data_IF_433576165629
#
_entry.id   IF_433576165629
#
_cell.length_a   1.000
_cell.length_b   1.000
_cell.length_c   1.000
_cell.angle_alpha   90.00
_cell.angle_beta   90.00
_cell.angle_gamma   90.00
#
_symmetry.space_group_name_H-M   'P 1'
#
loop_
_entity.id
_entity.type
_entity.pdbx_description
1 polymer ?
#
# COMPACT_ATOMS: atom_id res chain seq x y z
N UNK A 1 -10.24 14.97 9.69
CA UNK A 1 -9.81 13.45 10.12
C UNK A 1 -10.71 12.85 10.78
N UNK A 2 -10.99 13.51 11.92
CA UNK A 2 -12.28 12.38 12.85
C UNK A 2 -13.47 12.36 12.55
N UNK A 3 -13.90 12.95 11.41
CA UNK A 3 -15.26 12.61 10.39
C UNK A 3 -14.86 11.40 9.08
N UNK A 4 -13.52 10.85 8.92
CA UNK A 4 -13.45 10.05 7.96
C UNK A 4 -13.58 8.44 9.01
N UNK A 5 -14.34 7.79 7.81
CA UNK A 5 -14.03 5.85 8.16
C UNK A 5 -12.84 5.65 7.42
N UNK A 6 -12.95 4.34 8.42
CA UNK A 6 -11.46 3.58 8.48
C UNK A 6 -10.84 3.68 6.99
N UNK A 7 -11.97 3.31 6.06
CA UNK A 7 -11.31 2.89 4.28
C UNK A 7 -11.24 4.43 4.15
N UNK A 8 -12.06 5.32 4.42
CA UNK A 8 -11.60 6.58 3.77
C UNK A 8 -10.16 7.29 4.28
N UNK A 9 -9.86 6.86 5.70
CA UNK A 9 -8.50 7.13 6.20
C UNK A 9 -7.41 6.51 5.70
N UNK A 10 -7.66 5.32 5.03
CA UNK A 10 -6.78 4.43 4.40
C UNK A 10 -6.25 4.73 2.87
N UNK A 11 -7.39 5.45 2.48
CA UNK A 11 -7.35 5.96 1.18
C UNK A 11 -6.77 7.42 1.17
N UNK A 12 -6.65 7.95 2.23
CA UNK A 12 -6.15 8.88 2.22
C UNK A 12 -5.19 8.89 2.83
N UNK A 13 -3.77 7.91 3.07
CA UNK A 13 -2.82 7.26 3.48
C UNK A 13 -2.06 7.01 2.20
N UNK A 14 -2.77 6.70 1.35
CA UNK A 14 -2.60 6.15 0.28
C UNK A 14 -2.59 6.94 -0.81
N UNK A 15 -3.00 7.77 -0.72
CA UNK A 15 -2.89 9.77 -1.58
C UNK A 15 -1.70 10.45 -1.12
N UNK A 16 -1.39 10.24 -0.23
CA UNK A 16 -0.62 11.03 0.68
C UNK A 16 1.18 10.60 0.25
N UNK A 17 1.00 9.29 0.05
CA UNK A 17 2.24 8.24 -0.20
C UNK A 17 2.72 8.88 -1.27
N UNK A 18 1.65 8.55 -2.39
CA UNK A 18 1.91 8.91 -3.93
C UNK A 18 2.23 9.77 -4.24
N UNK A 19 1.99 11.35 -3.45
CA UNK A 19 2.65 12.63 -3.80
C UNK A 19 3.65 13.17 -2.46
N UNK A 20 3.85 12.25 -1.96
CA UNK A 20 5.05 12.65 -1.01
C UNK A 20 5.99 12.98 -1.09
N UNK A 21 6.81 13.79 -0.18
CA UNK A 21 8.72 13.86 -0.74
C UNK A 21 9.10 12.44 0.28
N UNK A 22 8.91 12.43 1.17
CA UNK A 22 8.92 10.97 1.90
C UNK A 22 8.95 9.58 0.96
N UNK A 23 8.41 9.56 0.06
CA UNK A 23 7.99 8.24 -0.40
C UNK A 23 8.80 8.34 -1.82
N UNK A 24 9.24 9.50 -1.99
CA UNK A 24 10.13 9.61 -3.09
C UNK A 24 11.74 9.69 -2.10
N UNK A 25 11.86 10.13 -1.52
CA UNK A 25 13.00 9.70 -0.43
C UNK A 25 13.29 8.11 -0.49
N UNK A 26 12.18 7.48 -0.01
CA UNK A 26 12.20 6.27 -0.05
C UNK A 26 12.50 5.29 -0.85
N UNK A 27 12.14 5.55 -2.83
CA UNK A 27 11.99 5.37 -3.40
C UNK A 27 13.56 5.47 -4.13
N UNK A 28 14.19 6.62 -3.76
CA UNK A 28 15.95 6.82 -4.06
C UNK A 28 16.72 5.80 -3.48
N UNK A 29 16.66 5.74 -1.92
CA UNK A 29 17.16 5.13 -0.85
C UNK A 29 17.22 3.33 -1.30
N UNK A 30 16.14 3.04 -1.81
CA UNK A 30 15.66 1.49 -1.94
C UNK A 30 16.51 1.25 -3.51
N UNK A 31 16.26 2.67 -4.55
CA UNK A 31 16.90 2.33 -5.74
C UNK A 31 18.61 2.25 -5.61
N UNK A 32 19.05 2.62 -4.57
CA UNK A 32 20.46 3.22 -4.49
C UNK A 32 21.06 1.35 -3.57
N UNK A 33 20.09 1.07 -2.80
CA UNK A 33 20.68 0.08 -2.16
C UNK A 33 19.58 -1.48 -2.79
N UNK A 34 19.22 -1.44 -3.84
CA UNK A 34 18.82 -2.75 -4.21
C UNK A 34 19.43 -3.99 -4.27
N UNK A 35 20.67 -3.71 -4.56
CA UNK A 35 21.34 -4.83 -4.74
C UNK A 35 21.81 -5.35 -3.44
N UNK A 36 21.34 -4.63 -2.08
CA UNK A 36 21.73 -4.96 -0.50
C UNK A 36 20.61 -5.62 -0.29
N UNK A 37 20.18 -7.21 -0.63
CA UNK A 37 19.05 -7.86 0.11
C UNK A 37 19.20 -7.59 1.41
N UNK A 38 20.47 -7.78 2.30
CA UNK A 38 19.78 -7.32 3.87
C UNK A 38 19.79 -5.87 4.30
N UNK A 39 19.36 -5.04 3.27
CA UNK A 39 19.42 -3.73 3.84
C UNK A 39 17.54 -3.93 3.48
N UNK A 40 17.68 -4.19 2.32
CA UNK A 40 16.45 -4.33 1.90
C UNK A 40 15.08 -4.79 2.80
N UNK A 41 15.54 -6.36 3.16
CA UNK A 41 15.05 -7.22 4.20
C UNK A 41 14.35 -6.45 5.75
N UNK A 42 15.84 -5.55 6.04
CA UNK A 42 15.82 -4.95 7.36
C UNK A 42 14.63 -4.13 7.08
N UNK A 43 14.45 -3.02 5.92
CA UNK A 43 13.47 -2.20 5.75
C UNK A 43 12.37 -2.65 5.53
N UNK A 44 12.09 -3.82 5.12
CA UNK A 44 10.73 -4.27 4.60
C UNK A 44 10.13 -4.87 6.23
N UNK A 45 10.92 -5.27 6.92
CA UNK A 45 11.22 -6.13 8.16
C UNK A 45 10.46 -4.91 9.52
N UNK A 46 10.93 -3.51 8.99
CA UNK A 46 11.20 -2.47 10.29
C UNK A 46 9.55 -1.54 9.74
N UNK A 47 9.12 -1.81 8.39
CA UNK A 47 8.12 -1.48 7.43
C UNK A 47 6.98 -1.61 7.78
N UNK A 48 6.66 -3.28 7.89
CA UNK A 48 5.89 -4.27 8.43
C UNK A 48 5.44 -3.94 10.21
N UNK A 49 6.38 -4.48 10.79
CA UNK A 49 6.41 -4.08 12.24
C UNK A 49 5.93 -3.10 12.85
N UNK A 50 6.39 -1.84 11.91
CA UNK A 50 5.63 -0.50 12.98
C UNK A 50 4.41 0.06 12.06
N UNK A 51 4.42 -0.49 10.81
CA UNK A 51 3.14 0.08 9.90
C UNK A 51 2.09 -0.72 9.98
N UNK A 52 2.25 -2.12 10.48
CA UNK A 52 1.11 -2.73 10.38
C UNK A 52 0.17 -2.52 11.69
N UNK A 53 0.72 -2.43 12.80
CA UNK A 53 -0.34 -1.93 13.85
C UNK A 53 -1.13 -0.68 13.69
N UNK A 54 -0.57 0.72 12.92
CA UNK A 54 -0.81 1.98 13.00
C UNK A 54 -2.30 1.04 11.34
N UNK A 55 -2.21 0.31 10.44
CA UNK A 55 -2.72 0.09 9.20
C UNK A 55 -4.17 -0.60 10.49
N UNK A 56 -3.99 -1.62 11.27
CA UNK A 56 -4.13 -2.51 11.90
C UNK A 56 -5.58 -2.03 12.69
N UNK A 57 -4.87 -0.82 13.26
CA UNK A 57 -6.03 0.21 13.85
C UNK A 57 -6.72 0.84 12.92
N UNK A 58 -6.35 1.23 12.06
CA UNK A 58 -7.46 1.91 11.18
C UNK A 58 -8.30 1.07 10.28
N UNK A 59 -8.04 -0.53 10.42
CA UNK A 59 -8.79 -1.55 9.54
C UNK A 59 -10.04 -1.84 10.58
N UNK A 60 -9.59 -1.50 12.18
CA UNK A 60 -10.47 -2.02 12.89
C UNK A 60 -11.68 -1.20 12.94
N UNK A 61 -11.11 -0.03 13.37
CA UNK A 61 -12.00 1.66 12.95
C UNK A 61 -13.05 1.20 11.86
N UNK A 62 -12.00 0.67 10.59
CA UNK A 62 -13.37 0.78 9.31
C UNK A 62 -14.75 -0.90 9.52
N UNK A 63 -13.98 -1.88 10.50
CA UNK A 63 -14.68 -2.66 10.77
C UNK A 63 -15.94 -2.23 11.65
N UNK A 64 -15.39 -1.61 12.50
CA UNK A 64 -16.86 -1.03 13.76
C UNK A 64 -17.66 -0.24 13.31
N UNK A 65 -16.93 0.93 11.65
CA UNK A 65 -17.86 1.99 11.03
C UNK A 65 -18.75 1.00 10.34
N UNK A 66 -18.87 0.39 9.50
CA UNK A 66 -18.58 -0.59 8.45
C UNK A 66 -18.59 -0.32 7.36
N UNK A 67 -17.22 0.23 7.29
CA UNK A 67 -16.53 1.25 5.84
C UNK A 67 -15.53 -0.61 5.24
N UNK A 68 -15.33 -0.96 5.94
CA UNK A 68 -14.37 -2.63 5.60
C UNK A 68 -15.12 -3.66 6.36
N UNK A 69 -14.69 -4.76 5.79
CA UNK A 69 -15.34 -5.93 6.36
C UNK A 69 -14.71 -7.40 6.24
N UNK A 70 -13.43 -7.00 6.52
CA UNK A 70 -12.48 -8.19 6.24
C UNK A 70 -12.75 -8.82 8.06
N UNK A 71 -12.34 -9.69 7.94
CA UNK A 71 -12.55 -10.73 9.14
C UNK A 71 -10.94 -11.00 9.49
N UNK A 72 -10.21 -10.74 9.07
CA UNK A 72 -8.18 -10.95 9.69
C UNK A 72 -7.63 -8.76 9.79
N UNK A 73 -8.12 -8.58 10.42
CA UNK A 73 -7.48 -7.32 10.38
C UNK A 73 -5.93 -6.92 10.49
N UNK A 74 -4.94 -7.78 11.45
CA UNK A 74 -3.93 -7.86 11.64
C UNK A 74 -3.38 -8.16 10.12
N UNK A 75 -3.67 -9.66 9.61
CA UNK A 75 -2.86 -9.58 8.40
C UNK A 75 -3.26 -9.44 7.34
N UNK A 76 -4.60 -8.79 7.09
CA UNK A 76 -4.57 -7.55 6.24
C UNK A 76 -3.69 -6.84 6.24
N UNK A 77 -3.42 -5.79 7.52
CA UNK A 77 -2.85 -4.68 7.37
C UNK A 77 -1.21 -5.57 6.69
N UNK A 78 -0.99 -6.42 7.44
CA UNK A 78 0.78 -6.86 7.12
C UNK A 78 0.65 -7.04 5.31
N UNK A 79 -0.34 -7.75 4.98
CA UNK A 79 -0.65 -8.25 2.96
C UNK A 79 -0.35 -6.65 2.44
N UNK A 80 -1.20 -6.16 3.19
CA UNK A 80 -1.40 -4.51 2.65
C UNK A 80 0.09 -3.92 2.42
N UNK A 81 0.20 -3.70 3.51
CA UNK A 81 1.79 -2.99 2.99
C UNK A 81 2.83 -3.68 2.51
N UNK A 82 3.22 -4.70 2.23
CA UNK A 82 3.33 -5.58 2.23
C UNK A 82 3.48 -5.26 0.33
N UNK A 83 2.26 -5.45 -0.18
CA UNK A 83 1.65 -5.53 -1.24
C UNK A 83 1.86 -3.63 -2.39
N UNK A 84 1.58 -2.83 -1.28
CA UNK A 84 1.41 -1.37 -1.46
C UNK A 84 3.12 -1.20 -1.61
N UNK A 85 3.78 -1.35 -0.45
CA UNK A 85 5.56 -0.46 -0.64
C UNK A 85 6.28 -1.80 -1.02
N UNK A 86 6.07 -2.68 -1.45
CA UNK A 86 7.41 -3.79 -2.06
C UNK A 86 6.77 -4.32 -3.26
N UNK A 87 5.82 -4.76 -3.00
CA UNK A 87 5.48 -5.64 -4.41
C UNK A 87 5.21 -4.89 -5.44
N UNK A 88 4.64 -3.52 -5.60
CA UNK A 88 4.43 -2.21 -6.81
C UNK A 88 5.38 -2.06 -6.76
N UNK A 89 6.77 -2.15 -5.66
CA UNK A 89 7.82 -1.01 -6.28
C UNK A 89 9.09 -1.97 -7.18
N UNK A 90 9.30 -1.31 -7.88
CA UNK A 90 10.44 -1.62 -9.15
C UNK A 90 11.55 -2.08 -8.49
N UNK A 91 12.27 -1.73 -7.30
CA UNK A 91 13.46 -1.83 -6.83
C UNK A 91 13.60 -3.03 -6.15
N UNK A 92 12.41 -3.86 -5.60
CA UNK A 92 11.47 -4.74 -4.59
C UNK A 92 11.83 -6.24 -6.00
N UNK A 93 10.99 -5.93 -6.68
CA UNK A 93 10.27 -6.80 -7.83
C UNK A 93 10.34 -6.20 -8.81
N UNK A 94 11.35 -6.66 -9.89
CA UNK A 94 11.41 -6.11 -11.22
C UNK A 94 10.41 -6.41 -12.04
N UNK A 95 9.55 -5.66 -12.80
CA UNK A 95 8.63 -5.54 -13.76
C UNK A 95 8.40 -5.13 -14.76
N UNK A 96 7.68 -5.53 -15.66
CA UNK A 96 7.10 -4.72 -17.33
C UNK A 96 6.65 -3.67 -16.85
N UNK A 97 7.36 -2.28 -16.87
CA UNK A 97 6.00 -1.15 -17.16
C UNK A 97 4.82 -1.14 -17.54
N UNK A 98 4.52 -1.85 -18.71
CA UNK A 98 3.96 -2.13 -19.26
C UNK A 98 2.30 -2.81 -18.68
N UNK A 99 2.86 -4.17 -17.49
CA UNK A 99 1.89 -4.45 -17.41
C UNK A 99 1.64 -4.30 -15.57
N UNK A 100 1.89 -2.84 -15.52
CA UNK A 100 1.69 -2.02 -14.13
C UNK A 100 0.29 -2.26 -14.21
N UNK A 101 -0.52 -1.41 -15.19
CA UNK A 101 -2.12 -1.32 -15.17
C UNK A 101 -2.64 -2.87 -14.49
N UNK A 102 -2.12 -3.99 -15.24
CA UNK A 102 -2.33 -5.39 -14.47
C UNK A 102 -2.62 -5.42 -13.15
N UNK A 103 -1.33 -5.18 -12.69
CA UNK A 103 -0.91 -5.57 -11.16
C UNK A 103 -1.95 -4.41 -10.34
N UNK A 104 -2.32 -3.34 -10.66
CA UNK A 104 -2.66 -2.61 -9.71
C UNK A 104 -4.48 -2.94 -10.12
N UNK A 105 -5.05 -3.80 -11.27
CA UNK A 105 -5.80 -4.51 -11.14
C UNK A 105 -6.40 -5.62 -10.25
N UNK A 106 -5.18 -6.32 -10.33
CA UNK A 106 -5.06 -7.29 -9.49
C UNK A 106 -5.16 -7.10 -7.80
N UNK A 107 -4.29 -6.08 -7.68
CA UNK A 107 -4.01 -5.67 -6.11
C UNK A 107 -5.59 -5.11 -5.64
N UNK A 108 -6.05 -4.26 -6.29
CA UNK A 108 -7.90 -3.89 -6.18
C UNK A 108 -8.85 -5.13 -6.17
N UNK A 109 -8.61 -5.90 -6.87
CA UNK A 109 -9.30 -7.62 -6.96
C UNK A 109 -9.16 -7.99 -5.57
N UNK A 110 -8.05 -8.16 -5.16
CA UNK A 110 -7.18 -9.03 -4.49
C UNK A 110 -7.93 -8.45 -3.08
N UNK A 111 -7.28 -7.46 -2.59
CA UNK A 111 -8.12 -6.41 -1.21
C UNK A 111 -9.71 -6.35 -1.16
N UNK A 112 -10.35 -6.08 -2.37
CA UNK A 112 -11.82 -6.19 -2.31
C UNK A 112 -12.23 -7.65 -2.13
N UNK A 113 -11.81 -8.51 -2.41
CA UNK A 113 -12.31 -10.09 -2.15
C UNK A 113 -11.74 -9.83 -0.43
N UNK A 114 -10.82 -9.51 -0.01
CA UNK A 114 -10.64 -9.91 1.91
C UNK A 114 -11.30 -8.62 2.21
N UNK A 115 -11.93 -8.13 1.83
CA UNK A 115 -12.89 -7.21 2.58
C UNK A 115 -12.50 -6.08 2.51
N UNK A 116 -11.35 -5.34 2.22
CA UNK A 116 -10.45 -3.97 2.00
C UNK A 116 -11.26 -3.45 0.67
N UNK A 117 -12.11 -2.45 0.21
CA UNK A 117 -12.35 -2.31 -1.00
C UNK A 117 -11.89 -1.18 -0.51
N UNK A 118 -10.88 -0.43 -0.95
CA UNK A 118 -10.21 0.98 -0.36
C UNK A 118 -9.53 1.23 -1.85
N UNK A 119 -9.14 0.57 -2.80
CA UNK A 119 -8.59 0.84 -4.26
C UNK A 119 -9.90 0.95 -5.40
N UNK A 120 -10.22 2.40 -4.97
CA UNK A 120 -11.40 2.95 -6.34
C UNK A 120 -10.76 3.27 -7.66
N UNK A 121 -11.47 3.88 -8.53
CA UNK A 121 -11.06 4.40 -9.56
C UNK A 121 -10.10 5.53 -9.57
N UNK A 122 -10.71 6.51 -8.67
CA UNK A 122 -9.45 7.86 -8.39
C UNK A 122 -8.18 7.34 -7.98
N UNK A 123 -7.65 6.43 -7.11
CA UNK A 123 -6.73 6.11 -6.69
C UNK A 123 -5.94 5.12 -8.05
N UNK A 124 -6.65 4.42 -8.49
CA UNK A 124 -6.36 3.31 -10.07
C UNK A 124 -5.62 4.45 -10.77
N UNK A 125 -6.24 5.68 -10.83
CA UNK A 125 -6.12 6.83 -12.02
C UNK A 125 -4.63 7.42 -11.31
N UNK A 126 -4.76 7.76 -10.09
CA UNK A 126 -3.67 8.54 -9.45
C UNK A 126 -2.53 7.20 -9.76
N UNK A 127 -2.04 5.71 -9.88
CA UNK A 127 -1.73 5.62 -9.67
C UNK A 127 -0.70 5.43 -11.31
N UNK A 128 -1.83 5.30 -12.32
CA UNK A 128 -1.05 5.29 -13.57
C UNK A 128 -0.74 6.69 -13.72
N UNK A 129 -1.21 7.56 -13.34
CA UNK A 129 -0.17 9.26 -13.71
C UNK A 129 1.35 9.05 -12.60
N UNK A 130 1.02 9.15 -12.10
CA UNK A 130 2.62 8.88 -11.29
C UNK A 130 3.24 7.69 -11.92
N UNK A 131 2.87 6.91 -12.61
CA UNK A 131 3.73 5.58 -13.36
C UNK A 131 4.19 5.88 -15.06
N UNK A 132 3.29 6.85 -15.76
CA UNK A 132 3.67 7.46 -17.06
C UNK A 132 4.86 8.20 -17.11
N UNK A 133 5.54 8.56 -15.97
CA UNK A 133 6.96 9.18 -16.26
C UNK A 133 7.75 8.14 -15.83
#
# INVERSE_FOLDING_TARGET
TENLTGREQLQTILKSNLGSQTARAIDGILGEYEKDAGFILTMMRDNLRIGASVVSDIIKKGMADGSLQTEYPDQAAEVFLLLVNFWMHGAVFESDPEKLPERFHFLQFMMTSVGMDIFDDELLQLFSQKNKH
#
